data_IF_602135125058
#
_entry.id   IF_602135125058
#
_cell.length_a   1.000
_cell.length_b   1.000
_cell.length_c   1.000
_cell.angle_alpha   90.00
_cell.angle_beta   90.00
_cell.angle_gamma   90.00
#
_symmetry.space_group_name_H-M   'P 1'
#
loop_
_entity.id
_entity.type
_entity.pdbx_description
1 polymer ?
#
# COMPACT_ATOMS: atom_id res chain seq x y z
N UNK A 1 -10.61 3.35 20.65
CA UNK A 1 -11.74 3.93 20.33
C UNK A 1 -12.61 3.37 21.51
N UNK A 2 -13.48 4.58 22.36
CA UNK A 2 -14.34 3.90 22.84
C UNK A 2 -15.57 3.55 22.43
N UNK A 3 -15.56 2.20 22.05
CA UNK A 3 -16.43 1.25 21.79
C UNK A 3 -18.03 1.73 23.09
N UNK A 4 -18.74 1.56 22.41
CA UNK A 4 -20.41 1.39 23.05
C UNK A 4 -20.52 0.31 23.90
N UNK A 5 -21.22 0.05 25.05
CA UNK A 5 -21.41 -0.72 25.90
C UNK A 5 -21.62 -2.16 25.47
N UNK A 6 -22.06 -2.18 23.95
CA UNK A 6 -22.26 -3.33 23.47
C UNK A 6 -21.18 -3.98 23.00
N UNK A 7 -20.02 -3.13 22.73
CA UNK A 7 -18.47 -3.60 22.39
C UNK A 7 -18.54 -3.13 20.26
N UNK A 8 -19.28 -2.26 20.14
CA UNK A 8 -19.79 -1.53 18.73
C UNK A 8 -19.28 -0.31 18.72
N UNK A 9 -18.80 -0.11 17.38
CA UNK A 9 -18.71 1.52 17.47
C UNK A 9 -20.28 2.61 17.51
N UNK A 10 -19.94 3.74 18.25
CA UNK A 10 -21.11 4.77 18.56
C UNK A 10 -21.23 5.11 17.19
N UNK A 11 -22.72 4.92 17.26
CA UNK A 11 -23.48 5.50 16.48
C UNK A 11 -23.01 6.64 15.42
N UNK A 12 -22.63 7.84 16.11
CA UNK A 12 -22.38 8.92 15.71
C UNK A 12 -20.85 8.93 14.74
N UNK A 13 -20.68 7.83 15.17
CA UNK A 13 -19.34 7.40 13.95
C UNK A 13 -19.55 5.99 12.90
N UNK A 14 -21.12 5.37 12.81
CA UNK A 14 -21.32 5.30 11.58
C UNK A 14 -22.01 5.66 10.90
N UNK A 15 -22.17 7.35 11.21
CA UNK A 15 -22.98 8.22 9.83
C UNK A 15 -21.86 8.94 9.21
N UNK A 16 -21.75 9.40 8.03
CA UNK A 16 -20.80 10.90 7.61
C UNK A 16 -22.15 11.91 7.82
N UNK A 17 -21.35 13.57 8.14
CA UNK A 17 -22.29 14.58 8.26
C UNK A 17 -23.60 14.41 7.63
N UNK A 18 -23.90 13.92 6.34
CA UNK A 18 -24.83 13.86 5.85
C UNK A 18 -25.75 12.63 6.22
N UNK A 19 -25.44 11.92 6.97
CA UNK A 19 -26.53 11.14 7.14
C UNK A 19 -25.94 9.48 6.86
N UNK A 20 -25.32 9.54 6.57
CA UNK A 20 -25.23 8.53 5.07
C UNK A 20 -24.80 7.43 5.64
N UNK A 21 -25.36 6.36 5.30
CA UNK A 21 -24.11 5.18 6.71
C UNK A 21 -22.55 5.20 6.08
N UNK A 22 -21.78 4.61 6.91
CA UNK A 22 -20.12 5.06 6.57
C UNK A 22 -19.54 3.98 7.32
N UNK A 23 -20.27 3.05 8.20
CA UNK A 23 -19.64 1.56 8.27
C UNK A 23 -19.80 0.19 7.02
N UNK A 24 -18.75 0.57 6.30
CA UNK A 24 -19.29 -0.98 4.92
C UNK A 24 -19.06 -2.52 5.77
N UNK A 25 -18.04 -2.69 6.59
CA UNK A 25 -18.14 -3.96 7.04
C UNK A 25 -17.10 -3.58 8.48
N UNK A 26 -17.54 -4.77 9.20
CA UNK A 26 -17.43 -4.87 10.54
C UNK A 26 -17.27 -6.07 11.28
N UNK A 27 -16.46 -6.46 11.75
CA UNK A 27 -16.24 -7.74 12.46
C UNK A 27 -15.13 -7.67 13.43
N UNK A 28 -14.69 -9.22 14.11
CA UNK A 28 -13.86 -9.42 15.61
C UNK A 28 -12.34 -8.32 15.24
N UNK A 29 -11.84 -8.81 13.79
CA UNK A 29 -10.33 -8.32 13.24
C UNK A 29 -10.61 -7.00 12.85
N UNK A 30 -11.37 -6.16 12.02
CA UNK A 30 -11.22 -4.87 11.12
C UNK A 30 -12.85 -4.05 11.30
N UNK A 31 -12.37 -2.99 10.47
CA UNK A 31 -13.93 -2.08 10.41
C UNK A 31 -13.25 -1.49 8.94
N UNK A 32 -13.86 -1.42 8.31
CA UNK A 32 -14.09 -0.63 6.57
C UNK A 32 -15.15 0.67 7.30
N UNK A 33 -14.52 1.15 6.81
CA UNK A 33 -15.49 2.93 6.19
C UNK A 33 -15.19 3.19 5.14
N UNK A 34 -16.51 3.66 4.74
CA UNK A 34 -16.79 4.50 3.44
C UNK A 34 -18.40 4.37 2.75
N UNK A 35 -18.92 5.74 2.69
CA UNK A 35 -19.73 5.65 2.01
C UNK A 35 -20.28 5.24 0.58
N UNK A 36 -21.68 4.75 0.42
CA UNK A 36 -21.92 4.46 -0.86
C UNK A 36 -21.43 5.64 -2.23
N UNK A 37 -20.92 7.03 -1.95
CA UNK A 37 -20.51 7.90 -2.29
C UNK A 37 -18.86 7.47 -2.60
N UNK A 38 -18.63 8.12 -1.57
CA UNK A 38 -16.80 6.97 -1.54
C UNK A 38 -16.37 5.81 -2.58
N UNK A 39 -17.04 5.04 -2.09
CA UNK A 39 -17.24 3.63 -3.67
C UNK A 39 -17.29 3.56 -4.53
N UNK A 40 -18.73 5.02 -4.88
CA UNK A 40 -18.81 4.83 -6.36
C UNK A 40 -17.74 5.74 -7.30
N UNK A 41 -17.43 6.69 -6.21
CA UNK A 41 -15.77 7.48 -6.57
C UNK A 41 -14.64 6.63 -7.03
N UNK A 42 -14.61 5.54 -6.04
CA UNK A 42 -13.38 5.02 -6.13
C UNK A 42 -13.69 3.57 -7.27
N UNK A 43 -14.38 3.67 -7.77
CA UNK A 43 -14.74 2.79 -9.01
C UNK A 43 -14.57 3.64 -10.16
N UNK A 44 -13.91 4.79 -9.81
CA UNK A 44 -14.13 5.96 -11.55
C UNK A 44 -12.65 6.06 -11.11
N UNK A 45 -11.84 5.60 -10.65
CA UNK A 45 -10.49 6.21 -10.25
C UNK A 45 -9.73 5.16 -10.88
N UNK A 46 -8.75 5.55 -11.93
CA UNK A 46 -7.65 4.57 -12.65
C UNK A 46 -6.28 4.20 -11.53
N UNK A 47 -6.15 5.26 -11.08
CA UNK A 47 -5.18 5.53 -9.98
C UNK A 47 -5.40 5.53 -8.33
N UNK A 48 -4.98 4.43 -7.93
CA UNK A 48 -5.27 4.36 -6.43
C UNK A 48 -3.66 4.17 -6.13
N UNK A 49 -3.66 5.26 -4.60
CA UNK A 49 -3.03 5.38 -3.37
C UNK A 49 -3.10 4.90 -2.50
N UNK A 50 -2.45 4.11 -1.33
CA UNK A 50 -2.65 3.05 -0.66
C UNK A 50 -1.27 3.48 0.90
N UNK A 51 -2.08 3.57 1.75
CA UNK A 51 -1.23 4.21 2.88
C UNK A 51 -1.60 3.41 4.67
N UNK A 52 -0.45 2.99 5.19
CA UNK A 52 -0.86 2.17 6.43
C UNK A 52 0.09 2.86 7.38
N UNK A 53 -0.83 3.01 8.23
CA UNK A 53 -0.37 4.27 9.26
C UNK A 53 -0.54 3.91 10.67
N UNK A 54 0.44 3.59 11.51
CA UNK A 54 0.54 3.12 13.11
C UNK A 54 0.06 4.19 14.13
N UNK A 55 0.50 5.22 13.93
CA UNK A 55 1.15 6.31 15.01
C UNK A 55 0.18 7.24 15.34
N UNK A 56 -1.18 7.05 14.68
CA UNK A 56 -2.85 7.76 14.82
C UNK A 56 -3.28 6.65 15.45
N UNK A 57 -3.68 5.26 14.95
CA UNK A 57 -3.92 4.12 15.12
C UNK A 57 -4.55 4.05 17.07
N UNK A 58 -6.23 4.33 17.11
CA UNK A 58 -6.59 4.19 18.36
C UNK A 58 -6.14 2.43 19.32
N UNK A 59 -6.26 2.96 20.27
CA UNK A 59 -5.22 1.69 21.04
C UNK A 59 -5.92 0.42 20.95
N UNK A 60 -7.32 -0.05 20.22
CA UNK A 60 -7.74 -1.44 19.84
C UNK A 60 -7.42 -2.17 19.28
N UNK A 61 -6.50 -1.29 17.86
CA UNK A 61 -5.92 -1.65 16.78
C UNK A 61 -4.95 -1.40 16.03
N UNK A 62 -4.17 -2.29 15.17
CA UNK A 62 -2.25 -2.07 15.05
C UNK A 62 -2.17 -1.11 14.29
N UNK A 63 -3.61 -1.05 12.98
CA UNK A 63 -3.15 0.13 11.69
C UNK A 63 -4.48 0.55 11.26
N UNK A 64 -4.40 1.75 11.18
CA UNK A 64 -5.29 2.79 9.87
C UNK A 64 -4.49 2.42 8.73
N UNK A 65 -5.21 1.62 7.92
CA UNK A 65 -5.16 1.81 6.52
C UNK A 65 -6.18 2.45 5.48
N UNK A 66 -5.43 3.07 4.89
CA UNK A 66 -6.14 4.16 4.03
C UNK A 66 -6.12 3.51 2.34
N UNK A 67 -7.03 3.79 2.01
CA UNK A 67 -7.29 4.13 0.02
C UNK A 67 -7.79 5.49 -0.29
N UNK A 68 -7.08 5.88 -1.25
CA UNK A 68 -7.10 6.97 -2.22
C UNK A 68 -7.17 6.78 -3.42
N UNK A 69 -7.93 7.95 -4.30
CA UNK A 69 -7.96 7.68 -5.70
C UNK A 69 -7.77 8.90 -6.38
N UNK A 70 -7.42 9.06 -7.17
CA UNK A 70 -7.45 9.82 -8.42
C UNK A 70 -8.36 10.22 -8.91
N UNK A 71 -9.36 11.37 -8.53
CA UNK A 71 -10.58 12.04 -9.24
C UNK A 71 -10.56 13.22 -9.06
N UNK A 72 -10.76 13.83 -10.78
CA UNK A 72 -11.03 14.99 -10.96
C UNK A 72 -9.69 15.66 -11.15
N UNK A 73 -8.54 15.00 -11.08
CA UNK A 73 -6.80 15.60 -10.52
C UNK A 73 -6.32 16.13 -9.72
N UNK A 74 -7.64 15.19 -8.58
CA UNK A 74 -7.61 15.42 -7.02
C UNK A 74 -6.94 13.90 -6.61
N UNK A 75 -6.67 14.03 -5.36
CA UNK A 75 -6.38 12.47 -4.62
C UNK A 75 -7.35 12.98 -3.80
N UNK A 76 -8.03 12.33 -3.67
CA UNK A 76 -9.40 12.58 -2.40
C UNK A 76 -9.42 10.81 -1.66
N UNK A 77 -9.36 10.88 -0.53
CA UNK A 77 -9.50 9.91 0.39
C UNK A 77 -10.97 9.06 0.39
N UNK A 78 -10.56 7.45 0.40
CA UNK A 78 -12.31 7.17 0.25
C UNK A 78 -12.60 6.08 0.42
N UNK A 79 -11.73 5.15 1.12
CA UNK A 79 -11.74 4.22 2.02
C UNK A 79 -10.95 4.46 3.76
N UNK A 80 -11.52 4.14 4.59
CA UNK A 80 -10.62 4.04 5.91
C UNK A 80 -10.98 2.14 6.13
N UNK A 81 -9.89 1.74 6.87
CA UNK A 81 -9.90 0.31 7.60
C UNK A 81 -9.01 0.48 8.42
N UNK A 82 -10.15 0.44 9.63
CA UNK A 82 -9.22 -0.23 11.31
C UNK A 82 -8.86 -1.55 10.77
N UNK A 83 -7.73 -2.27 11.58
CA UNK A 83 -7.33 -3.25 11.48
C UNK A 83 -6.43 -3.25 12.97
N UNK A 84 -7.07 -4.92 13.44
CA UNK A 84 -6.11 -6.24 14.51
C UNK A 84 -4.98 -6.47 13.97
N UNK A 85 -5.19 -6.91 13.22
CA UNK A 85 -3.62 -7.81 11.84
C UNK A 85 -3.17 -6.86 11.15
N UNK A 86 -2.16 -7.16 10.42
CA UNK A 86 -1.46 -6.96 8.99
C UNK A 86 -0.65 -7.65 8.03
N UNK A 87 -1.66 -8.93 8.18
CA UNK A 87 -1.09 -10.35 7.31
C UNK A 87 -1.62 -9.94 6.03
N UNK A 88 -1.21 -10.83 4.57
CA UNK A 88 -1.58 -10.89 3.83
C UNK A 88 -3.38 -10.88 4.03
N UNK A 89 -4.34 -12.14 4.89
CA UNK A 89 -5.33 -12.72 4.96
C UNK A 89 -6.10 -11.49 5.29
N UNK A 90 -5.70 -10.52 6.03
CA UNK A 90 -6.08 -9.53 6.46
C UNK A 90 -6.41 -8.25 5.41
N UNK A 91 -5.46 -7.80 4.24
CA UNK A 91 -5.53 -7.28 3.11
C UNK A 91 -6.34 -8.17 2.34
N UNK A 92 -6.37 -9.12 2.01
CA UNK A 92 -6.86 -10.21 1.26
C UNK A 92 -8.87 -9.59 1.45
N UNK A 93 -9.46 -9.84 2.95
CA UNK A 93 -10.13 -9.75 3.73
C UNK A 93 -10.87 -8.38 2.89
N UNK A 94 -10.06 -7.70 3.39
CA UNK A 94 -10.01 -6.15 3.54
C UNK A 94 -10.62 -5.57 1.89
N UNK A 95 -10.10 -6.25 0.84
CA UNK A 95 -10.24 -5.81 -0.80
C UNK A 95 -11.37 -6.59 -1.20
N UNK A 96 -11.65 -8.00 -0.59
CA UNK A 96 -12.98 -8.47 -0.78
C UNK A 96 -14.31 -8.25 -0.11
N UNK A 97 -13.90 -7.24 0.84
CA UNK A 97 -15.16 -7.26 1.06
C UNK A 97 -15.32 -5.41 0.28
N UNK A 98 -14.57 -4.86 -0.39
CA UNK A 98 -14.80 -3.92 -1.85
C UNK A 98 -15.47 -4.53 -2.61
N UNK A 99 -14.39 -5.60 -2.90
CA UNK A 99 -15.18 -6.26 -4.56
C UNK A 99 -16.84 -7.00 -4.25
N UNK A 100 -17.31 -6.94 -3.28
CA UNK A 100 -18.99 -7.22 -2.96
C UNK A 100 -19.46 -6.10 -3.68
N UNK A 101 -19.12 -4.84 -3.54
CA UNK A 101 -20.03 -3.21 -3.99
C UNK A 101 -19.62 -3.13 -5.22
N UNK A 102 -18.34 -2.88 -6.38
CA UNK A 102 -18.22 -2.96 -7.23
C UNK A 102 -16.85 -3.84 -7.63
N UNK A 103 -16.75 -3.91 -9.34
CA UNK A 103 -15.84 -4.54 -10.05
C UNK A 103 -14.46 -3.87 -10.68
N UNK A 104 -13.70 -3.83 -9.03
CA UNK A 104 -13.08 -2.29 -9.20
C UNK A 104 -11.87 -2.88 -9.94
N UNK A 105 -11.36 -2.27 -10.93
CA UNK A 105 -9.91 -2.28 -11.80
C UNK A 105 -9.35 -1.05 -12.42
N UNK A 106 -8.18 -1.13 -10.90
CA UNK A 106 -7.46 -0.05 -11.03
C UNK A 106 -6.18 -0.13 -12.41
N UNK A 107 -6.02 0.87 -12.84
CA UNK A 107 -4.68 1.01 -13.79
C UNK A 107 -3.69 0.62 -13.27
N UNK A 108 -3.55 1.48 -11.97
CA UNK A 108 -2.34 0.94 -11.36
C UNK A 108 -2.63 1.78 -9.81
N UNK A 109 -1.44 1.13 -8.65
CA UNK A 109 -1.72 0.76 -7.42
C UNK A 109 -0.41 1.40 -6.70
N UNK A 110 0.11 2.06 -6.26
CA UNK A 110 0.48 3.04 -5.32
C UNK A 110 0.80 2.62 -4.00
N UNK A 111 1.28 1.58 -3.33
CA UNK A 111 1.41 1.32 -2.11
C UNK A 111 2.80 1.36 -1.40
N UNK A 112 2.76 1.08 -0.38
CA UNK A 112 3.87 1.22 0.44
C UNK A 112 4.52 -0.62 0.40
N UNK A 113 5.86 -0.60 0.61
CA UNK A 113 6.90 -1.72 0.46
C UNK A 113 6.53 -2.83 1.68
N UNK A 114 4.84 -2.83 2.71
CA UNK A 114 4.87 -3.36 3.11
C UNK A 114 4.38 -5.13 2.26
N UNK A 115 5.43 -5.91 2.77
CA UNK A 115 5.29 -7.62 1.98
C UNK A 115 3.63 -7.90 2.05
N UNK A 116 2.55 -7.94 2.98
CA UNK A 116 1.25 -8.17 3.16
C UNK A 116 0.61 -7.23 2.04
N UNK A 117 0.60 -6.27 1.96
CA UNK A 117 -0.45 -5.51 1.21
C UNK A 117 -0.10 -5.52 -0.35
N UNK A 118 1.42 -5.67 -0.35
CA UNK A 118 1.83 -6.13 -1.92
C UNK A 118 1.23 -7.34 -2.68
N UNK A 119 1.59 -8.65 -1.67
CA UNK A 119 0.96 -9.52 -2.01
C UNK A 119 -0.59 -10.19 -2.21
N UNK A 120 -1.26 -9.02 -1.53
CA UNK A 120 -2.75 -9.15 -1.51
C UNK A 120 -3.03 -8.01 -2.91
N UNK A 121 -2.76 -6.90 -2.53
CA UNK A 121 -2.96 -6.10 -4.08
C UNK A 121 -2.90 -6.83 -5.20
N UNK A 122 -1.35 -7.77 -5.08
CA UNK A 122 -1.18 -8.06 -6.61
C UNK A 122 -1.59 -9.75 -6.87
N UNK A 123 -2.84 -10.23 -5.86
CA UNK A 123 -3.27 -11.31 -5.59
C UNK A 123 -4.52 -11.23 -6.79
N UNK A 124 -5.20 -9.96 -5.82
CA UNK A 124 -6.58 -9.08 -6.26
C UNK A 124 -6.73 -8.75 -7.45
N UNK A 125 -5.37 -7.75 -7.53
CA UNK A 125 -5.95 -7.03 -8.73
C UNK A 125 -4.64 -7.22 -9.58
N UNK A 126 -4.22 -7.91 -10.32
CA UNK A 126 -2.98 -8.84 -10.94
C UNK A 126 -2.85 -7.99 -12.26
N UNK A 127 -3.92 -7.27 -12.85
CA UNK A 127 -3.72 -6.50 -14.21
C UNK A 127 -3.17 -4.94 -13.65
N UNK A 128 -3.31 -4.34 -12.19
CA UNK A 128 -3.01 -3.64 -11.66
C UNK A 128 -1.26 -3.34 -11.96
N UNK A 129 -0.86 -2.36 -12.58
CA UNK A 129 0.80 -2.00 -12.30
C UNK A 129 0.72 -1.54 -10.90
N UNK A 130 1.47 -2.34 -10.16
CA UNK A 130 2.12 -2.11 -8.60
C UNK A 130 3.52 -1.24 -9.04
N UNK A 131 3.07 -0.04 -8.07
CA UNK A 131 4.24 1.21 -8.12
C UNK A 131 4.93 1.09 -6.71
N UNK A 132 5.42 0.77 -6.02
CA UNK A 132 6.43 1.40 -4.88
C UNK A 132 6.20 2.42 -4.56
N UNK A 133 6.10 2.92 -3.26
CA UNK A 133 6.09 3.83 -3.16
C UNK A 133 7.51 4.10 -2.16
N UNK A 134 8.09 4.99 -3.13
CA UNK A 134 9.55 5.98 -2.83
C UNK A 134 10.00 6.56 -1.93
N UNK A 135 9.21 7.08 -0.87
CA UNK A 135 8.92 7.86 -0.20
C UNK A 135 9.48 7.06 1.37
N UNK A 136 8.74 6.16 0.99
CA UNK A 136 9.21 5.00 2.31
C UNK A 136 10.06 4.03 2.42
N UNK A 137 10.47 3.65 0.77
CA UNK A 137 11.97 3.23 0.52
C UNK A 137 12.74 4.01 0.72
N UNK A 138 12.37 5.12 0.55
CA UNK A 138 13.00 6.19 1.22
C UNK A 138 13.95 6.49 2.75
N UNK A 139 12.94 6.20 3.57
CA UNK A 139 12.78 6.09 5.42
C UNK A 139 13.05 4.97 5.82
N UNK A 140 13.53 3.64 5.09
CA UNK A 140 14.30 2.43 5.57
C UNK A 140 15.38 2.33 5.25
N UNK A 141 16.06 3.41 4.85
CA UNK A 141 17.50 3.98 4.25
C UNK A 141 18.40 4.15 5.47
N UNK A 142 18.57 3.96 6.59
CA UNK A 142 19.81 4.04 7.79
C UNK A 142 20.98 4.83 7.37
N UNK A 143 21.55 4.97 5.76
CA UNK A 143 22.35 5.55 5.07
C UNK A 143 21.82 6.90 4.13
N UNK A 144 21.77 8.15 4.24
CA UNK A 144 21.60 9.27 3.77
C UNK A 144 21.97 9.18 2.47
N UNK A 145 23.28 8.57 2.27
CA UNK A 145 24.01 8.62 0.55
C UNK A 145 23.57 7.44 -0.03
N UNK A 146 23.24 6.16 0.54
CA UNK A 146 22.90 4.75 -0.07
C UNK A 146 21.02 5.22 -0.79
N UNK A 147 20.63 6.31 0.14
CA UNK A 147 19.02 6.34 -0.14
C UNK A 147 18.99 7.06 -1.36
N UNK A 148 19.72 7.83 -1.55
CA UNK A 148 19.59 8.84 -2.68
C UNK A 148 19.85 8.24 -3.98
N UNK A 149 20.81 7.52 -4.45
CA UNK A 149 21.54 6.81 -5.08
C UNK A 149 20.05 5.67 -5.40
N UNK A 150 19.54 4.95 -4.51
CA UNK A 150 18.39 3.87 -5.22
C UNK A 150 17.20 5.00 -5.51
N UNK A 151 17.00 5.68 -4.68
CA UNK A 151 15.43 6.49 -5.01
C UNK A 151 16.20 7.16 -6.95
N UNK A 152 17.79 7.75 -7.02
CA UNK A 152 17.53 8.35 -8.50
C UNK A 152 17.22 6.98 -9.54
N UNK A 153 17.22 5.91 -9.28
CA UNK A 153 16.70 4.55 -10.08
C UNK A 153 15.15 4.97 -10.78
N UNK A 154 14.73 5.61 -10.14
CA UNK A 154 13.08 5.73 -10.50
C UNK A 154 13.44 6.98 -11.69
N UNK A 155 13.71 7.56 -11.92
CA UNK A 155 14.57 8.46 -12.66
C UNK A 155 14.71 8.44 -14.16
N UNK A 156 15.55 6.77 -13.99
CA UNK A 156 16.45 6.26 -14.99
C UNK A 156 15.19 5.90 -15.90
N UNK A 157 15.02 5.75 -17.68
CA UNK A 157 14.70 5.16 -18.16
C UNK A 157 14.49 3.76 -18.34
N UNK A 158 13.48 2.88 -18.26
CA UNK A 158 12.97 1.35 -17.72
C UNK A 158 14.12 1.23 -18.19
N UNK A 159 14.21 1.01 -19.86
CA UNK A 159 16.03 0.14 -20.54
C UNK A 159 17.08 0.59 -20.46
N UNK A 160 17.19 1.53 -19.24
CA UNK A 160 18.56 1.55 -18.95
C UNK A 160 18.68 0.99 -16.98
N UNK A 161 17.63 0.71 -16.63
CA UNK A 161 17.30 0.86 -15.04
C UNK A 161 18.64 -0.38 -14.57
N UNK A 162 18.71 -1.61 -15.68
CA UNK A 162 19.30 -2.48 -15.28
C UNK A 162 20.59 -2.25 -15.13
N UNK A 163 21.06 -1.47 -16.29
CA UNK A 163 22.75 -0.58 -16.55
C UNK A 163 22.86 0.25 -14.76
N UNK A 164 21.95 0.96 -14.83
CA UNK A 164 21.86 2.14 -13.99
C UNK A 164 22.24 0.91 -12.47
N UNK A 165 21.38 0.51 -11.87
CA UNK A 165 21.39 -0.75 -10.94
C UNK A 165 22.93 -0.94 -11.11
N UNK A 166 23.05 -1.15 -12.17
CA UNK A 166 24.88 -2.21 -12.14
C UNK A 166 25.68 -1.65 -11.72
N UNK A 167 25.89 -0.53 -12.11
CA UNK A 167 26.60 0.44 -11.85
C UNK A 167 26.59 1.25 -10.34
N UNK A 168 25.45 1.14 -10.00
CA UNK A 168 25.05 1.87 -8.73
C UNK A 168 25.72 0.71 -7.49
N UNK A 169 25.16 -0.66 -7.53
CA UNK A 169 25.68 -1.59 -6.94
C UNK A 169 27.21 -1.61 -6.23
N UNK A 170 27.97 -1.37 -6.85
CA UNK A 170 29.51 -1.31 -6.95
C UNK A 170 29.70 -0.29 -6.19
N UNK A 171 28.89 0.72 -5.40
CA UNK A 171 29.32 2.18 -4.65
C UNK A 171 28.57 1.73 -3.22
N UNK A 172 28.01 0.47 -3.18
CA UNK A 172 27.67 -0.19 -1.65
C UNK A 172 28.88 -1.12 -0.85
N UNK A 173 29.05 -0.31 0.47
CA UNK A 173 29.96 -1.25 0.72
C UNK A 173 29.56 -2.55 1.79
N UNK A 174 28.46 -2.74 1.58
CA UNK A 174 27.61 -4.13 1.97
C UNK A 174 26.96 -5.49 0.58
N UNK A 175 27.89 -6.13 0.57
CA UNK A 175 27.37 -6.89 -0.14
C UNK A 175 26.01 -7.83 0.65
N UNK A 176 25.54 -8.15 1.94
CA UNK A 176 24.29 -8.39 2.57
C UNK A 176 23.79 -7.50 2.60
N UNK A 177 23.38 -6.73 2.17
CA UNK A 177 22.18 -5.61 2.36
C UNK A 177 20.76 -5.64 1.80
N UNK A 178 19.77 -6.62 2.66
CA UNK A 178 18.80 -7.09 1.86
C UNK A 178 17.96 -6.11 1.34
N UNK A 179 18.07 -4.74 1.65
CA UNK A 179 17.27 -4.00 0.28
C UNK A 179 17.83 -3.76 -1.04
N UNK A 180 18.99 -4.40 -1.59
CA UNK A 180 19.62 -4.90 -2.63
C UNK A 180 18.55 -5.98 -2.90
N UNK A 181 19.27 -6.92 -2.40
CA UNK A 181 18.08 -7.97 -2.64
C UNK A 181 16.53 -8.01 -2.93
N UNK A 182 15.88 -7.03 -1.85
CA UNK A 182 14.57 -6.73 -2.64
C UNK A 182 14.43 -6.09 -3.62
N UNK A 183 15.17 -4.76 -4.12
CA UNK A 183 15.14 -4.07 -5.39
C UNK A 183 15.25 -5.14 -6.51
N UNK A 184 16.73 -5.91 -6.84
CA UNK A 184 17.02 -6.58 -7.82
C UNK A 184 15.95 -7.89 -7.73
N UNK A 185 14.89 -8.03 -6.74
CA UNK A 185 14.11 -8.76 -6.99
C UNK A 185 12.79 -8.66 -7.89
N UNK A 186 12.32 -7.74 -7.14
CA UNK A 186 10.92 -6.76 -7.54
C UNK A 186 11.22 -5.73 -8.73
N UNK A 187 12.42 -5.22 -9.14
CA UNK A 187 12.59 -4.00 -10.43
C UNK A 187 13.40 -4.90 -11.47
N UNK A 188 14.11 -5.37 -10.65
CA UNK A 188 15.36 -5.79 -12.06
C UNK A 188 15.17 -7.54 -12.53
N UNK A 189 14.07 -8.37 -11.98
CA UNK A 189 14.13 -9.45 -12.42
C UNK A 189 14.99 -10.58 -11.96
N UNK A 190 15.50 -11.47 -11.53
CA UNK A 190 16.33 -12.39 -11.19
C UNK A 190 16.96 -12.34 -12.16
N UNK A 191 17.92 -12.78 -12.23
CA UNK A 191 19.50 -13.72 -13.43
C UNK A 191 20.54 -13.98 -11.92
N UNK A 192 20.26 -15.08 -11.39
CA UNK A 192 21.16 -16.43 -10.59
C UNK A 192 22.22 -15.53 -9.85
N UNK A 193 22.16 -16.05 -8.56
CA UNK A 193 22.74 -15.30 -7.89
C UNK A 193 24.37 -14.68 -8.09
N UNK A 194 24.43 -13.93 -6.95
CA UNK A 194 25.80 -12.96 -7.00
C UNK A 194 26.99 -14.14 -7.19
N UNK A 195 27.22 -14.45 -8.77
CA UNK A 195 28.78 -14.89 -9.37
C UNK A 195 29.40 -13.40 -9.30
N UNK A 196 30.52 -13.67 -8.67
CA UNK A 196 31.85 -13.05 -8.76
C UNK A 196 32.16 -13.34 -10.80
N UNK A 197 32.16 -12.25 -11.31
CA UNK A 197 32.90 -11.76 -12.45
C UNK A 197 33.93 -11.75 -12.30
N UNK A 198 34.91 -12.78 -12.51
CA UNK A 198 36.80 -12.77 -12.85
C UNK A 198 36.68 -12.28 -14.42
#
# INVERSE_FOLDING_TARGET
>A
MRLDPQGSLPLILRQSDRGENFVLYEDNSMVIFACDRNLSVSNQCEHWFMDGTFSICPKDYYQLFTVHGMFSDQIVLLVYGLFIGKDTNDYDNFFQQLLLKYDYEPESILVDFESATLKSTKSIFPDAIQIGCLFHFGQCLWRENEREKLMALAFVPVADVIKAYSCLINDFDDDDNPLLDYFERVWVGQKKGRGLCH
#
